data_IF_475692446399
#
_entry.id   IF_475692446399
#
_cell.length_a   1.000
_cell.length_b   1.000
_cell.length_c   1.000
_cell.angle_alpha   90.00
_cell.angle_beta   90.00
_cell.angle_gamma   90.00
#
_symmetry.space_group_name_H-M   'P 1'
#
loop_
_entity.id
_entity.type
_entity.pdbx_description
1 polymer ?
#
# COMPACT_ATOMS: atom_id res chain seq x y z
N UNK A 1 70.01 -12.16 50.13
CA UNK A 1 69.96 -13.15 48.83
C UNK A 1 69.96 -12.08 47.53
N UNK A 2 70.85 -11.63 47.13
CA UNK A 2 71.50 -12.25 45.58
C UNK A 2 70.38 -12.26 44.27
N UNK A 3 70.88 -11.09 43.88
CA UNK A 3 72.25 -11.30 42.66
C UNK A 3 71.23 -11.37 41.19
N UNK A 4 71.08 -11.69 40.02
CA UNK A 4 71.87 -10.19 39.21
C UNK A 4 71.24 -10.32 37.89
N UNK A 5 70.95 -8.97 37.10
CA UNK A 5 71.97 -8.58 35.80
C UNK A 5 73.11 -8.86 35.52
N UNK A 6 72.58 -9.01 34.10
CA UNK A 6 73.18 -8.63 32.80
C UNK A 6 72.79 -7.62 31.80
N UNK A 7 73.08 -6.55 31.97
CA UNK A 7 74.76 -6.47 30.95
C UNK A 7 74.77 -6.67 30.05
N UNK A 8 74.90 -5.26 28.69
CA UNK A 8 75.65 -4.94 27.76
C UNK A 8 75.10 -3.76 26.72
N UNK A 9 75.15 -2.76 26.66
CA UNK A 9 75.92 -1.76 26.34
C UNK A 9 76.26 -2.12 24.72
N UNK A 10 76.65 -0.62 23.51
CA UNK A 10 76.85 0.48 23.70
C UNK A 10 76.85 1.13 22.30
N UNK A 11 76.61 2.59 22.35
CA UNK A 11 77.51 3.27 21.45
C UNK A 11 76.38 3.39 19.87
N UNK A 12 75.40 4.72 19.53
CA UNK A 12 76.09 5.76 19.20
C UNK A 12 76.97 6.19 17.97
N UNK A 13 76.06 6.76 16.94
CA UNK A 13 76.82 7.23 15.81
C UNK A 13 75.50 7.98 15.18
N UNK A 14 75.95 9.38 15.33
CA UNK A 14 75.31 10.25 14.47
C UNK A 14 76.08 10.78 12.95
N UNK A 15 75.22 11.11 12.07
CA UNK A 15 75.33 12.25 10.70
C UNK A 15 75.72 10.55 9.45
N UNK A 16 74.71 10.87 8.86
CA UNK A 16 74.86 11.88 7.53
C UNK A 16 73.70 12.50 6.62
N UNK A 17 73.41 13.62 6.63
CA UNK A 17 72.85 13.84 5.31
C UNK A 17 73.39 13.58 4.32
N UNK A 18 72.63 12.90 3.25
CA UNK A 18 72.91 12.89 2.03
C UNK A 18 71.05 13.28 0.91
N UNK A 19 71.10 14.44 1.11
CA UNK A 19 70.69 15.16 -0.37
C UNK A 19 70.98 14.42 -1.36
N UNK A 20 70.22 13.03 -2.28
CA UNK A 20 70.66 12.86 -3.52
C UNK A 20 69.47 13.12 -4.30
N UNK A 21 69.13 14.49 -4.89
CA UNK A 21 68.33 14.86 -5.96
C UNK A 21 68.16 13.75 -6.91
N UNK A 22 66.98 12.98 -6.82
CA UNK A 22 66.78 11.78 -8.20
C UNK A 22 65.60 12.02 -8.95
N UNK A 23 65.76 12.97 -10.35
CA UNK A 23 65.48 13.55 -11.15
C UNK A 23 63.92 12.63 -11.33
N UNK A 24 63.08 13.54 -12.04
CA UNK A 24 61.66 13.11 -12.60
C UNK A 24 61.61 12.04 -13.23
N UNK A 25 61.00 11.36 -13.15
CA UNK A 25 60.93 10.02 -14.43
C UNK A 25 59.23 9.65 -13.60
N UNK A 26 58.21 10.26 -14.79
CA UNK A 26 56.93 9.76 -14.40
C UNK A 26 56.75 8.33 -14.61
N UNK A 27 56.32 7.67 -14.03
CA UNK A 27 56.02 5.89 -14.30
C UNK A 27 54.74 6.18 -13.02
N UNK A 28 53.65 6.30 -14.71
CA UNK A 28 52.52 5.92 -14.28
C UNK A 28 52.42 3.89 -13.08
N UNK A 29 52.56 4.07 -11.84
CA UNK A 29 51.93 3.22 -10.88
C UNK A 29 50.65 3.55 -10.85
N UNK A 30 50.28 2.05 -11.75
CA UNK A 30 48.70 1.27 -11.49
C UNK A 30 48.56 1.13 -10.15
N UNK A 31 48.80 2.03 -9.13
CA UNK A 31 48.02 1.42 -8.02
C UNK A 31 46.89 1.04 -8.28
N UNK A 32 46.21 0.35 -7.99
CA UNK A 32 45.23 -0.96 -7.71
C UNK A 32 44.24 -0.38 -6.71
N UNK A 33 44.14 0.92 -6.26
CA UNK A 33 43.23 1.26 -5.25
C UNK A 33 42.01 0.32 -5.52
N UNK A 34 42.24 -0.56 -4.40
CA UNK A 34 40.87 -1.46 -3.96
C UNK A 34 39.85 -0.17 -3.58
N UNK A 35 39.09 -0.42 -4.48
CA UNK A 35 37.79 0.51 -3.97
C UNK A 35 37.25 -0.63 -2.78
N UNK A 36 37.29 0.26 -2.09
CA UNK A 36 36.69 0.09 -0.50
C UNK A 36 35.57 0.67 -1.00
N UNK A 37 34.33 -0.15 -1.61
CA UNK A 37 32.88 0.01 -1.91
C UNK A 37 32.46 0.12 -0.47
N UNK A 38 32.29 0.94 0.70
CA UNK A 38 31.22 1.19 1.01
C UNK A 38 30.32 1.17 1.01
N UNK A 39 29.58 -0.10 1.04
CA UNK A 39 28.24 -0.34 0.37
C UNK A 39 27.80 0.93 1.74
N UNK A 40 27.47 1.74 1.53
CA UNK A 40 26.31 2.71 2.17
C UNK A 40 24.84 2.22 1.92
N UNK A 41 24.68 0.72 2.90
CA UNK A 41 23.31 0.57 3.24
C UNK A 41 22.70 1.83 3.83
N UNK A 42 22.67 3.10 3.31
CA UNK A 42 21.69 4.11 3.21
C UNK A 42 20.34 3.18 3.12
N UNK A 43 19.41 2.61 3.99
CA UNK A 43 18.06 2.44 3.59
C UNK A 43 17.56 2.05 4.93
N UNK A 44 17.41 3.51 5.88
CA UNK A 44 16.38 4.36 6.58
C UNK A 44 15.62 4.06 5.28
N UNK A 45 14.97 3.22 5.15
CA UNK A 45 13.39 3.08 4.37
C UNK A 45 12.52 3.43 5.45
N UNK A 46 11.93 4.70 4.93
CA UNK A 46 10.79 5.40 5.74
C UNK A 46 9.75 3.68 5.89
N UNK A 47 9.04 3.68 7.13
CA UNK A 47 8.11 3.19 6.77
C UNK A 47 6.88 2.79 5.83
N UNK A 48 6.74 1.72 4.90
CA UNK A 48 5.28 1.83 4.01
C UNK A 48 3.93 2.01 4.95
N UNK A 49 3.35 1.93 4.67
CA UNK A 49 1.50 1.45 4.99
C UNK A 49 1.48 1.12 3.74
N UNK A 50 1.51 -0.54 3.25
CA UNK A 50 0.40 -1.08 2.24
C UNK A 50 -0.74 -1.70 2.75
N UNK A 51 -1.46 -0.77 1.73
CA UNK A 51 -3.16 -1.03 1.91
C UNK A 51 -4.25 -2.07 0.66
N UNK A 52 -4.77 -3.14 0.50
CA UNK A 52 -5.42 -3.52 -0.59
C UNK A 52 -6.43 -3.06 -0.29
N UNK A 53 -7.61 -2.62 -1.03
CA UNK A 53 -9.01 -2.59 -0.88
C UNK A 53 -9.86 -3.83 -1.90
N UNK A 54 -10.50 -4.50 -1.33
CA UNK A 54 -11.03 -5.57 -1.92
C UNK A 54 -12.20 -5.20 -2.36
N UNK A 55 -13.07 -4.49 -2.96
CA UNK A 55 -14.81 -4.49 -3.36
C UNK A 55 -16.16 -5.41 -3.78
N UNK A 56 -16.42 -5.76 -3.33
CA UNK A 56 -17.22 -6.91 -4.39
C UNK A 56 -18.33 -5.47 -4.90
N UNK A 57 -18.58 -6.20 -6.15
CA UNK A 57 -19.04 -5.06 -7.32
C UNK A 57 -20.10 -6.49 -7.75
N UNK A 58 -20.62 -7.52 -6.80
CA UNK A 58 -21.99 -8.31 -7.06
C UNK A 58 -23.37 -7.42 -7.44
N UNK A 59 -24.34 -7.83 -7.68
CA UNK A 59 -25.53 -7.12 -7.90
C UNK A 59 -26.25 -7.14 -6.56
N UNK A 60 -25.58 -8.05 -5.46
CA UNK A 60 -26.27 -7.78 -4.32
C UNK A 60 -25.81 -6.63 -3.74
N UNK A 61 -24.76 -5.94 -4.16
CA UNK A 61 -24.42 -4.49 -3.36
C UNK A 61 -24.80 -3.88 -3.80
N UNK A 62 -26.07 -3.61 -4.92
CA UNK A 62 -27.37 -2.60 -4.94
C UNK A 62 -27.18 -1.72 -4.14
N UNK A 63 -27.29 -0.50 -4.19
CA UNK A 63 -27.62 0.47 -2.94
C UNK A 63 -26.67 0.53 -1.66
N UNK A 64 -25.81 -0.90 -1.62
CA UNK A 64 -24.96 -0.85 -0.59
C UNK A 64 -23.60 -0.06 -0.98
N UNK A 65 -23.14 -0.11 -2.25
CA UNK A 65 -21.32 -0.10 -2.78
C UNK A 65 -21.49 1.26 -2.12
N UNK A 66 -21.99 2.02 -2.58
CA UNK A 66 -21.60 3.51 -2.65
C UNK A 66 -21.22 4.20 -1.03
N UNK A 67 -22.04 3.27 0.12
CA UNK A 67 -22.14 3.68 1.26
C UNK A 67 -20.41 2.81 1.23
N UNK A 68 -20.24 1.67 1.07
CA UNK A 68 -18.97 0.85 1.19
C UNK A 68 -17.63 1.46 0.85
N UNK A 69 -18.13 2.50 -0.68
CA UNK A 69 -16.57 3.17 -1.32
C UNK A 69 -16.54 3.99 -0.35
N UNK A 70 -17.53 5.18 0.25
CA UNK A 70 -17.34 5.85 1.18
C UNK A 70 -16.52 5.45 2.67
N UNK A 71 -16.77 4.56 3.12
CA UNK A 71 -16.50 4.06 4.32
C UNK A 71 -14.46 3.45 3.95
N UNK A 72 -14.37 2.72 2.77
CA UNK A 72 -12.73 2.63 2.64
C UNK A 72 -12.46 3.63 2.40
N UNK A 73 -12.91 4.80 1.37
CA UNK A 73 -12.01 6.05 0.93
C UNK A 73 -12.26 6.97 2.37
N UNK A 74 -13.06 6.67 3.77
CA UNK A 74 -12.32 7.60 4.78
C UNK A 74 -11.49 6.78 5.33
N UNK A 75 -11.80 5.41 5.65
CA UNK A 75 -10.32 4.19 6.07
C UNK A 75 -8.75 5.35 5.63
N UNK A 76 -8.78 5.00 3.77
CA UNK A 76 -8.04 5.70 3.53
C UNK A 76 -7.12 7.03 3.45
N UNK A 77 -8.19 7.66 4.07
CA UNK A 77 -7.73 9.27 4.18
C UNK A 77 -7.42 9.07 5.67
N UNK A 78 -7.72 8.43 6.68
CA UNK A 78 -7.24 8.05 7.95
C UNK A 78 -5.91 7.99 8.33
N UNK A 79 -6.13 6.78 6.81
CA UNK A 79 -4.48 6.33 7.04
C UNK A 79 -3.28 7.40 6.52
N UNK A 80 -3.85 8.17 5.69
CA UNK A 80 -3.29 9.15 5.03
C UNK A 80 -1.91 10.44 6.00
N UNK A 81 -3.03 10.47 7.05
CA UNK A 81 -3.00 11.30 8.10
C UNK A 81 -2.19 10.51 9.12
N UNK A 82 -1.92 9.36 9.47
CA UNK A 82 -1.81 8.54 10.37
C UNK A 82 -0.02 8.75 10.10
N UNK A 83 0.35 9.43 11.10
CA UNK A 83 2.33 10.03 11.58
C UNK A 83 2.93 8.76 12.42
N UNK A 84 3.81 8.32 12.35
CA UNK A 84 4.87 7.68 13.40
C UNK A 84 6.14 8.24 13.69
N UNK A 85 5.74 8.64 15.26
CA UNK A 85 6.10 9.99 15.56
C UNK A 85 6.34 10.74 14.87
N UNK A 86 7.91 11.82 14.14
CA UNK A 86 7.67 12.71 13.38
C UNK A 86 7.90 12.39 11.52
N UNK A 87 7.54 10.97 11.82
CA UNK A 87 8.12 10.00 10.25
C UNK A 87 6.17 10.48 9.80
N UNK A 88 6.12 10.55 8.40
CA UNK A 88 4.79 10.20 7.74
C UNK A 88 5.07 9.43 6.91
N UNK A 89 4.81 7.94 7.15
CA UNK A 89 4.81 6.88 6.41
C UNK A 89 4.75 6.93 4.78
N UNK A 90 5.07 5.99 3.94
CA UNK A 90 4.31 5.85 2.21
C UNK A 90 3.39 5.59 2.69
N UNK A 91 2.69 5.79 2.04
CA UNK A 91 1.02 4.91 2.20
C UNK A 91 0.66 4.76 0.77
N UNK A 92 0.55 3.89 0.34
CA UNK A 92 0.30 2.97 -1.26
C UNK A 92 -0.98 1.94 -0.93
N UNK A 93 -1.47 2.10 -1.69
CA UNK A 93 -3.20 1.55 -1.83
C UNK A 93 -3.30 1.02 -3.30
N UNK A 94 -3.44 -0.51 -2.75
CA UNK A 94 -4.09 -1.35 -4.41
C UNK A 94 -5.88 -1.69 -4.13
N UNK A 95 -6.40 -1.44 -5.36
CA UNK A 95 -7.88 -1.71 -5.57
C UNK A 95 -7.88 -2.90 -6.26
N UNK A 96 -8.79 -4.11 -6.26
CA UNK A 96 -9.50 -4.90 -6.49
C UNK A 96 -11.30 -4.60 -6.67
N UNK A 97 -11.65 -5.04 -7.33
CA UNK A 97 -13.01 -5.60 -7.29
C UNK A 97 -13.24 -7.18 -7.84
N UNK A 98 -14.32 -7.77 -6.95
CA UNK A 98 -14.59 -9.31 -7.24
C UNK A 98 -16.21 -9.43 -7.57
N UNK A 99 -16.69 -10.24 -7.71
CA UNK A 99 -17.62 -10.77 -7.67
C UNK A 99 -18.27 -10.54 -8.74
N UNK A 100 -17.94 -9.89 -10.18
CA UNK A 100 -18.49 -9.48 -11.53
C UNK A 100 -18.52 -10.36 -12.10
N UNK A 101 -19.49 -10.80 -12.99
CA UNK A 101 -19.66 -12.11 -13.83
C UNK A 101 -18.60 -11.23 -15.15
N UNK A 102 -19.17 -10.53 -15.62
CA UNK A 102 -17.91 -10.07 -16.83
C UNK A 102 -16.76 -9.60 -16.36
N UNK A 103 -16.11 -10.52 -15.50
CA UNK A 103 -14.53 -11.20 -15.02
C UNK A 103 -14.16 -12.31 -15.67
N UNK A 104 -12.93 -12.58 -15.76
CA UNK A 104 -12.61 -13.74 -16.17
C UNK A 104 -13.27 -14.95 -14.96
N UNK A 105 -13.80 -15.88 -16.04
CA UNK A 105 -13.75 -17.05 -14.35
C UNK A 105 -13.21 -17.85 -14.11
N UNK A 106 -11.64 -17.98 -14.65
CA UNK A 106 -10.75 -18.79 -14.53
C UNK A 106 -9.66 -17.64 -13.79
N UNK A 107 -9.87 -16.52 -13.37
CA UNK A 107 -9.19 -15.60 -12.52
C UNK A 107 -10.36 -15.72 -11.25
N UNK A 108 -11.00 -16.15 -11.58
CA UNK A 108 -12.38 -16.28 -10.25
C UNK A 108 -13.35 -15.00 -10.13
N UNK A 109 -13.60 -14.54 -11.10
CA UNK A 109 -14.52 -13.25 -11.40
C UNK A 109 -13.70 -11.67 -10.72
N UNK A 110 -12.16 -11.94 -10.68
CA UNK A 110 -12.02 -10.59 -9.93
C UNK A 110 -10.67 -10.15 -10.93
N UNK A 111 -10.56 -8.66 -10.49
CA UNK A 111 -9.82 -7.63 -11.65
C UNK A 111 -9.00 -6.97 -10.44
N UNK A 112 -7.07 -6.66 -10.63
CA UNK A 112 -7.26 -5.60 -10.26
C UNK A 112 -6.86 -4.12 -10.49
N UNK A 113 -7.84 -3.43 -10.12
CA UNK A 113 -8.37 -2.42 -10.32
C UNK A 113 -7.15 -1.23 -10.66
N UNK A 114 -6.13 -1.38 -9.45
CA UNK A 114 -4.97 -0.55 -9.47
C UNK A 114 -4.23 -1.08 -8.67
N UNK A 115 -2.72 -1.68 -8.97
CA UNK A 115 -1.66 -1.82 -8.22
C UNK A 115 -0.90 -0.97 -6.88
N UNK A 116 -0.35 -1.16 -6.14
CA UNK A 116 0.20 -0.13 -5.15
C UNK A 116 0.33 0.98 -5.57
N UNK A 117 0.04 2.10 -5.53
CA UNK A 117 -0.37 3.39 -6.08
C UNK A 117 -0.04 4.11 -4.74
N UNK A 118 0.90 5.83 -4.33
CA UNK A 118 0.66 6.31 -3.99
C UNK A 118 -0.45 7.84 -4.18
N UNK A 119 -0.71 7.96 -5.72
CA UNK A 119 -1.48 8.72 -6.14
C UNK A 119 -3.31 8.39 -5.70
N UNK A 120 -3.74 9.39 -4.22
CA UNK A 120 -4.59 9.24 -3.85
C UNK A 120 -5.84 9.52 -5.04
N UNK A 121 -5.67 10.44 -5.66
CA UNK A 121 -6.60 11.22 -7.11
C UNK A 121 -7.21 9.77 -7.99
N UNK A 122 -5.81 9.50 -8.56
CA UNK A 122 -6.44 7.96 -9.44
C UNK A 122 -7.40 7.07 -8.29
N UNK A 123 -6.58 6.22 -7.32
CA UNK A 123 -7.61 5.70 -6.42
C UNK A 123 -8.67 5.69 -5.82
N UNK A 124 -8.85 7.21 -5.39
CA UNK A 124 -10.19 7.85 -5.42
C UNK A 124 -11.01 7.69 -6.85
N UNK A 125 -10.42 8.20 -7.51
CA UNK A 125 -11.34 7.86 -9.11
C UNK A 125 -11.63 6.71 -9.66
N UNK A 126 -10.70 5.95 -8.93
CA UNK A 126 -11.03 4.57 -9.93
C UNK A 126 -12.13 3.86 -8.59
N UNK A 127 -12.18 4.01 -7.37
CA UNK A 127 -12.62 3.78 -6.36
C UNK A 127 -14.26 3.96 -6.81
N UNK A 128 -14.51 4.97 -6.92
CA UNK A 128 -15.82 5.61 -7.26
C UNK A 128 -16.59 5.35 -8.69
N UNK A 129 -15.58 4.74 -9.34
CA UNK A 129 -15.60 4.45 -10.37
C UNK A 129 -16.32 3.34 -11.01
N UNK A 130 -16.26 2.33 -9.60
CA UNK A 130 -16.69 0.75 -9.44
C UNK A 130 -18.24 0.99 -9.70
N UNK A 131 -18.80 -0.19 -10.38
CA UNK A 131 -20.29 -0.39 -10.61
C UNK A 131 -20.53 -1.88 -10.35
N UNK A 132 -21.53 -2.06 -9.48
CA UNK A 132 -22.36 -3.14 -9.90
C UNK A 132 -22.49 -3.93 -10.65
N UNK A 133 -22.32 -5.04 -10.98
CA UNK A 133 -22.35 -5.46 -12.50
C UNK A 133 -22.16 -6.99 -13.03
N UNK A 134 -23.04 -7.72 -11.85
CA UNK A 134 -21.73 -9.29 -10.96
C UNK A 134 -22.93 -10.06 -10.30
N UNK A 135 -21.91 -11.92 -10.19
CA UNK A 135 -23.01 -12.96 -9.57
C UNK A 135 -21.66 -13.38 -8.43
N UNK A 136 -21.85 -14.27 -8.58
CA UNK A 136 -21.27 -15.38 -7.35
C UNK A 136 -19.85 -14.47 -6.76
N UNK A 137 -19.87 -14.20 -5.17
CA UNK A 137 -18.48 -13.89 -4.24
C UNK A 137 -17.82 -14.90 -3.92
N UNK A 138 -16.23 -14.36 -4.36
CA UNK A 138 -15.29 -15.49 -3.55
C UNK A 138 -14.20 -14.65 -2.81
N UNK A 139 -14.97 -14.70 -1.66
CA UNK A 139 -13.70 -13.80 -0.77
C UNK A 139 -12.56 -14.74 -0.16
N UNK A 140 -12.30 -15.71 0.07
CA UNK A 140 -11.36 -16.62 0.07
C UNK A 140 -10.36 -16.05 -0.96
N UNK A 141 -10.75 -16.43 -2.55
CA UNK A 141 -9.91 -16.51 -3.63
C UNK A 141 -9.85 -15.20 -3.64
N UNK A 142 -10.05 -13.82 -3.18
CA UNK A 142 -9.75 -12.45 -3.79
C UNK A 142 -8.44 -12.04 -2.86
N UNK A 143 -8.79 -12.52 -1.36
CA UNK A 143 -7.35 -12.34 -0.41
C UNK A 143 -6.46 -13.53 -1.21
N UNK A 144 -6.60 -14.62 -1.34
CA UNK A 144 -5.34 -15.31 -2.02
C UNK A 144 -4.66 -14.90 -3.15
N UNK A 145 -5.61 -14.03 -4.27
CA UNK A 145 -5.10 -13.73 -5.26
C UNK A 145 -4.12 -12.40 -4.88
N UNK A 146 -4.70 -11.40 -4.31
CA UNK A 146 -4.04 -9.83 -3.81
C UNK A 146 -3.11 -10.37 -2.62
N UNK A 147 -2.78 -11.20 -2.26
CA UNK A 147 -1.44 -11.92 -1.20
C UNK A 147 -0.37 -12.35 -2.41
N UNK A 148 -0.90 -12.92 -3.60
CA UNK A 148 0.14 -13.23 -4.37
C UNK A 148 0.49 -12.57 -5.57
N UNK A 149 -0.30 -11.52 -5.98
CA UNK A 149 -0.03 -10.83 -7.02
C UNK A 149 0.59 -9.24 -6.58
N UNK A 150 -0.27 -9.02 -5.12
CA UNK A 150 0.55 -7.89 -4.81
C UNK A 150 2.24 -7.13 -4.11
N UNK A 151 3.34 -6.67 -4.62
CA UNK A 151 4.43 -7.04 -4.07
C UNK A 151 4.22 -6.14 -2.56
N UNK A 152 3.65 -6.87 -1.86
CA UNK A 152 3.93 -6.48 -0.14
C UNK A 152 5.70 -6.59 0.41
N UNK A 153 6.22 -6.66 -0.41
CA UNK A 153 7.66 -6.51 0.10
C UNK A 153 8.19 -7.35 1.58
N UNK A 154 9.04 -7.24 2.25
CA UNK A 154 9.62 -8.14 3.17
C UNK A 154 10.48 -7.22 4.76
N UNK A 155 9.71 -6.23 4.26
CA UNK A 155 10.14 -5.58 5.55
C UNK A 155 9.51 -5.12 6.64
N UNK A 156 9.45 -5.31 7.53
CA UNK A 156 9.21 -6.23 8.79
C UNK A 156 8.35 -4.95 9.89
N UNK A 157 8.64 -3.51 9.23
CA UNK A 157 8.29 -2.55 9.74
C UNK A 157 7.24 -1.79 8.83
N UNK A 158 7.22 -2.33 7.94
CA UNK A 158 5.59 -2.05 7.03
C UNK A 158 4.61 -3.05 7.53
N UNK A 159 3.40 -1.87 7.80
CA UNK A 159 2.13 -2.37 8.00
C UNK A 159 1.38 -2.82 6.63
N UNK A 160 1.00 -3.88 6.47
CA UNK A 160 0.41 -4.22 5.63
C UNK A 160 -1.23 -4.38 5.80
N UNK A 161 -1.86 -4.07 5.35
CA UNK A 161 -3.57 -4.38 5.46
C UNK A 161 -4.55 -4.26 4.35
N UNK A 162 -5.14 -5.70 4.72
CA UNK A 162 -6.54 -5.60 3.62
C UNK A 162 -7.48 -5.51 4.50
N UNK A 163 -8.07 -4.58 3.66
CA UNK A 163 -9.65 -3.94 3.71
C UNK A 163 -10.44 -4.63 2.65
N UNK A 164 -11.24 -5.87 3.52
CA UNK A 164 -12.67 -6.58 2.13
C UNK A 164 -13.72 -6.17 2.83
N UNK A 165 -14.83 -6.03 1.21
CA UNK A 165 -16.19 -4.74 1.80
C UNK A 165 -16.70 -6.13 0.66
N UNK A 166 -18.28 -6.17 1.57
CA UNK A 166 -18.90 -7.24 0.80
C UNK A 166 -20.39 -7.62 1.26
N UNK A 167 -21.30 -8.24 0.99
CA UNK A 167 -22.65 -8.80 2.18
C UNK A 167 -22.98 -10.33 2.19
N UNK A 168 -22.29 -11.12 0.94
CA UNK A 168 -22.67 -12.48 0.95
C UNK A 168 -21.71 -13.30 1.62
N UNK A 169 -22.17 -14.65 1.88
CA UNK A 169 -21.43 -15.29 2.95
C UNK A 169 -20.09 -15.35 2.71
N UNK A 170 -19.05 -15.29 4.01
CA UNK A 170 -17.43 -15.09 3.72
C UNK A 170 -16.91 -16.45 3.44
N UNK A 171 -17.71 -17.56 3.40
CA UNK A 171 -17.30 -19.39 3.27
C UNK A 171 -17.49 -19.54 1.84
N UNK A 172 -18.52 -18.45 0.70
CA UNK A 172 -18.64 -18.69 -0.72
C UNK A 172 -17.32 -18.89 -1.39
N UNK A 173 -17.22 -20.22 -2.05
CA UNK A 173 -16.05 -20.41 -3.24
C UNK A 173 -15.01 -21.68 -2.76
N UNK A 174 -15.00 -21.93 -3.62
CA UNK A 174 -13.59 -23.24 -3.39
C UNK A 174 -12.67 -23.23 -2.67
N UNK A 175 -12.32 -21.95 -2.11
CA UNK A 175 -11.18 -21.53 -1.76
C UNK A 175 -11.59 -21.27 -0.42
N UNK A 176 -11.08 -21.79 0.24
CA UNK A 176 -11.02 -21.85 2.15
C UNK A 176 -10.55 -20.54 2.58
N UNK A 177 -12.12 -19.63 3.22
CA UNK A 177 -11.19 -18.07 3.82
C UNK A 177 -10.30 -18.36 4.87
N UNK A 178 -10.60 -19.43 5.99
CA UNK A 178 -9.32 -20.02 6.83
C UNK A 178 -7.77 -20.37 6.08
N UNK A 179 -8.15 -20.54 5.32
CA UNK A 179 -6.19 -21.13 4.66
C UNK A 179 -5.75 -19.74 3.87
N UNK A 180 -6.96 -18.90 3.56
CA UNK A 180 -6.56 -17.23 3.21
C UNK A 180 -6.07 -16.62 4.05
N UNK A 181 -7.20 -16.52 5.31
CA UNK A 181 -6.46 -16.02 5.99
C UNK A 181 -5.15 -16.28 7.14
N UNK A 182 -5.36 -17.56 6.62
CA UNK A 182 -3.50 -18.19 7.64
C UNK A 182 -2.42 -17.80 6.78
N UNK A 183 -2.59 -17.99 5.56
CA UNK A 183 -1.46 -17.05 4.24
C UNK A 183 -1.58 -15.82 5.27
N UNK A 184 -2.67 -14.96 4.65
CA UNK A 184 -2.04 -13.61 5.02
C UNK A 184 -1.60 -13.16 6.33
N UNK A 185 -1.92 -14.20 7.32
CA UNK A 185 -1.17 -13.65 8.75
C UNK A 185 0.50 -14.23 8.74
N UNK A 186 0.56 -15.59 7.93
CA UNK A 186 2.35 -15.75 7.95
C UNK A 186 2.84 -14.59 6.91
N UNK A 187 2.39 -14.06 6.28
CA UNK A 187 2.97 -12.98 5.25
C UNK A 187 2.69 -11.45 6.02
N UNK A 188 2.48 -11.24 7.52
CA UNK A 188 2.39 -9.84 8.00
C UNK A 188 1.45 -9.21 7.63
N UNK A 189 0.26 -10.13 6.93
CA UNK A 189 -0.66 -8.88 6.23
C UNK A 189 -2.34 -9.44 7.44
N UNK A 190 -2.72 -8.25 7.49
CA UNK A 190 -3.68 -8.35 8.52
C UNK A 190 -5.17 -7.94 7.77
N UNK A 191 -5.95 -8.75 8.39
CA UNK A 191 -7.14 -8.62 7.07
C UNK A 191 -8.78 -8.35 8.12
N UNK A 192 -8.98 -6.92 7.77
CA UNK A 192 -10.32 -6.07 8.13
C UNK A 192 -11.19 -6.75 7.46
N UNK A 193 -12.21 -6.70 7.70
CA UNK A 193 -13.21 -7.18 7.15
C UNK A 193 -14.52 -6.21 7.02
N UNK A 194 -15.30 -5.37 6.23
CA UNK A 194 -16.25 -5.06 6.39
C UNK A 194 -17.78 -5.52 5.95
N UNK A 195 -18.70 -5.90 6.23
CA UNK A 195 -20.11 -6.59 6.15
C UNK A 195 -21.08 -5.52 5.65
N UNK A 196 -21.31 -5.19 4.61
CA UNK A 196 -22.70 -4.61 4.01
C UNK A 196 -23.83 -5.00 4.54
N UNK A 197 -24.17 -4.47 5.49
CA UNK A 197 -25.63 -4.73 6.22
C UNK A 197 -25.96 -5.08 7.46
N UNK A 198 -26.44 -5.91 8.39
CA UNK A 198 -26.76 -6.56 9.74
C UNK A 198 -25.09 -6.85 10.51
N UNK A 199 -24.87 -5.94 11.38
CA UNK A 199 -24.41 -6.59 12.08
C UNK A 199 -24.25 -8.18 12.98
N UNK A 200 -24.87 -8.81 13.21
CA UNK A 200 -25.14 -10.18 13.55
C UNK A 200 -24.79 -10.82 12.58
N UNK A 201 -25.63 -10.81 11.32
CA UNK A 201 -25.20 -11.40 9.90
C UNK A 201 -24.14 -11.63 9.75
N UNK A 202 -23.49 -10.61 9.84
CA UNK A 202 -22.30 -10.61 9.61
C UNK A 202 -21.37 -11.60 10.15
N UNK A 203 -21.80 -11.73 11.41
CA UNK A 203 -21.04 -12.80 12.00
C UNK A 203 -21.04 -14.48 12.02
N UNK A 204 -22.91 -14.20 11.72
CA UNK A 204 -23.28 -15.48 11.54
C UNK A 204 -22.66 -15.91 10.07
N UNK A 205 -22.42 -15.30 9.05
CA UNK A 205 -22.13 -15.00 7.72
C UNK A 205 -19.96 -15.15 7.72
N UNK A 206 -19.69 -15.54 9.02
CA UNK A 206 -18.00 -15.74 8.97
C UNK A 206 -17.37 -14.96 9.06
N UNK A 207 -17.95 -13.13 8.48
CA UNK A 207 -17.06 -12.00 8.33
C UNK A 207 -16.26 -11.99 9.53
N UNK A 208 -16.66 -11.54 10.74
CA UNK A 208 -16.02 -11.89 11.95
C UNK A 208 -15.05 -12.85 12.21
N UNK A 209 -15.29 -13.63 12.04
CA UNK A 209 -14.23 -14.85 11.96
C UNK A 209 -12.91 -14.68 11.01
N UNK A 210 -13.35 -14.47 9.79
CA UNK A 210 -12.51 -13.87 8.84
C UNK A 210 -11.65 -13.00 9.29
N UNK A 211 -11.69 -11.64 10.27
CA UNK A 211 -10.88 -10.51 10.70
C UNK A 211 -10.08 -11.41 11.95
N UNK A 212 -10.63 -11.74 12.79
CA UNK A 212 -10.16 -12.36 14.27
C UNK A 212 -9.26 -13.50 14.00
N UNK A 213 -9.08 -14.01 12.70
CA UNK A 213 -7.87 -15.19 12.09
C UNK A 213 -7.01 -14.47 11.89
N UNK A 214 -6.88 -12.98 11.46
CA UNK A 214 -5.52 -12.60 11.25
C UNK A 214 -5.17 -11.49 11.94
N UNK A 215 -6.29 -11.17 13.56
CA UNK A 215 -5.83 -10.49 14.55
C UNK A 215 -6.68 -8.83 13.74
N UNK A 216 -7.55 -8.85 12.43
CA UNK A 216 -8.22 -8.01 11.74
C UNK A 216 -9.37 -7.30 12.56
N UNK A 217 -10.14 -6.32 12.18
CA UNK A 217 -11.10 -5.50 12.71
C UNK A 217 -12.35 -6.23 12.00
N UNK A 218 -13.41 -6.51 12.75
CA UNK A 218 -14.88 -6.60 11.77
C UNK A 218 -15.70 -5.53 12.03
N UNK A 219 -16.47 -5.00 10.84
CA UNK A 219 -17.16 -4.18 10.62
C UNK A 219 -18.40 -3.93 10.02
N UNK A 220 -19.35 -3.98 10.57
CA UNK A 220 -20.73 -3.47 9.51
C UNK A 220 -21.41 -2.62 9.19
N UNK A 221 -21.66 -2.20 8.01
CA UNK A 221 -21.97 -1.27 7.56
C UNK A 221 -23.82 -1.52 7.50
N UNK A 222 -24.44 -0.62 8.57
CA UNK A 222 -26.10 -1.22 8.19
C UNK A 222 -26.20 0.52 7.56
N UNK A 223 -26.82 -0.71 5.93
CA UNK A 223 -27.48 0.24 5.45
C UNK A 223 -28.87 0.85 5.56
N UNK A 224 -29.73 0.02 6.72
CA UNK A 224 -31.10 0.45 6.98
C UNK A 224 -30.80 2.15 7.79
N UNK A 225 -30.02 2.73 8.43
CA UNK A 225 -29.73 3.99 8.62
C UNK A 225 -29.46 4.39 7.41
N UNK A 226 -30.66 5.27 6.90
CA UNK A 226 -30.07 6.26 5.49
C UNK A 226 -29.27 6.82 5.80
N UNK A 227 -28.37 7.03 5.32
CA UNK A 227 -27.48 8.25 5.67
C UNK A 227 -28.34 9.46 4.38
N UNK A 228 -29.27 10.09 5.40
CA UNK A 228 -30.59 11.21 4.83
C UNK A 228 -29.20 11.94 3.92
N UNK A 229 -29.28 12.21 2.64
CA UNK A 229 -28.76 13.09 1.90
C UNK A 229 -29.11 14.04 2.43
N UNK A 230 -28.82 14.82 3.42
CA UNK A 230 -29.51 16.30 3.51
C UNK A 230 -29.48 16.78 2.26
N UNK A 231 -29.98 16.92 1.11
CA UNK A 231 -29.45 17.79 -0.07
C UNK A 231 -29.09 19.44 0.85
N UNK A 232 -28.02 19.61 0.57
CA UNK A 232 -27.57 20.85 1.15
C UNK A 232 -28.15 22.26 0.51
N UNK A 233 -27.77 23.25 0.72
CA UNK A 233 -28.07 24.33 -0.22
C UNK A 233 -26.96 25.04 -1.28
N UNK A 234 -25.82 24.06 -0.50
CA UNK A 234 -24.64 24.33 -0.80
C UNK A 234 -23.58 23.69 -2.01
N UNK A 235 -24.83 22.22 -2.00
CA UNK A 235 -24.17 20.80 -2.69
C UNK A 235 -23.74 21.39 -4.15
N UNK A 236 -24.98 22.42 -4.98
CA UNK A 236 -24.45 22.87 -6.50
C UNK A 236 -23.51 23.78 -5.99
N UNK A 237 -23.24 24.65 -5.33
CA UNK A 237 -21.81 25.69 -4.92
C UNK A 237 -20.57 25.00 -5.13
N UNK A 238 -20.69 23.87 -3.74
CA UNK A 238 -19.56 22.77 -4.14
C UNK A 238 -19.34 22.48 -5.43
N UNK A 239 -20.31 22.12 -6.28
CA UNK A 239 -19.73 21.29 -7.52
C UNK A 239 -19.49 22.38 -8.34
N UNK A 240 -20.25 23.83 -8.16
CA UNK A 240 -19.40 25.23 -9.39
C UNK A 240 -18.45 25.63 -8.68
N UNK A 241 -18.11 25.41 -7.42
CA UNK A 241 -16.29 25.55 -7.03
C UNK A 241 -15.83 24.77 -7.30
N UNK A 242 -16.15 23.29 -7.56
CA UNK A 242 -15.23 22.12 -8.27
C UNK A 242 -15.01 22.00 -9.31
N UNK A 243 -15.73 22.67 -10.27
CA UNK A 243 -15.39 23.01 -11.55
C UNK A 243 -14.63 24.07 -12.13
N UNK A 244 -14.61 25.07 -11.04
CA UNK A 244 -14.12 26.19 -11.16
C UNK A 244 -12.00 26.02 -10.33
N UNK A 245 -12.17 25.42 -9.16
CA UNK A 245 -11.03 24.43 -9.15
C UNK A 245 -10.47 23.88 -10.44
N UNK A 246 -11.36 22.81 -10.78
CA UNK A 246 -10.39 22.22 -11.77
C UNK A 246 -10.29 23.32 -13.27
N UNK A 247 -10.28 24.50 -13.68
CA UNK A 247 -9.83 25.02 -14.54
C UNK A 247 -8.85 25.52 -14.29
N UNK A 248 -8.29 25.63 -12.74
CA UNK A 248 -7.25 26.35 -12.14
C UNK A 248 -5.67 25.08 -12.35
N UNK A 249 -6.02 23.83 -12.88
CA UNK A 249 -5.36 22.81 -12.98
C UNK A 249 -4.13 23.74 -13.98
N UNK A 250 -3.02 23.08 -14.22
CA UNK A 250 -2.04 23.50 -14.96
C UNK A 250 -1.37 22.18 -15.32
N UNK A 251 -1.67 21.47 -16.35
CA UNK A 251 -1.08 20.21 -16.93
C UNK A 251 0.31 20.69 -17.45
N UNK A 252 1.28 19.80 -17.01
CA UNK A 252 2.64 19.99 -17.05
C UNK A 252 3.17 18.76 -18.06
N UNK A 253 4.28 18.75 -19.21
CA UNK A 253 4.63 17.50 -19.47
C UNK A 253 3.41 16.27 -20.48
N UNK A 254 3.89 16.09 -21.23
CA UNK A 254 3.05 14.78 -21.98
C UNK A 254 2.15 14.26 -21.11
N UNK A 255 2.66 13.52 -19.67
CA UNK A 255 1.70 12.53 -18.88
C UNK A 255 0.60 13.46 -18.07
N UNK A 256 0.97 14.94 -17.93
CA UNK A 256 0.01 16.23 -17.29
C UNK A 256 -1.13 16.47 -17.88
N UNK A 257 -0.93 16.58 -19.29
CA UNK A 257 -1.65 16.69 -20.33
C UNK A 257 -2.88 15.25 -20.94
N UNK A 258 -2.58 14.17 -20.69
CA UNK A 258 -3.50 12.71 -20.55
C UNK A 258 -4.00 12.57 -19.33
N UNK A 259 -4.06 13.40 -18.23
CA UNK A 259 -4.52 13.13 -16.83
C UNK A 259 -5.60 14.38 -17.00
N UNK A 260 -5.02 15.16 -17.65
CA UNK A 260 -6.42 16.28 -17.57
C UNK A 260 -6.78 15.81 -18.55
N UNK A 261 -6.86 15.13 -19.85
CA UNK A 261 -8.03 14.95 -20.64
C UNK A 261 -8.91 13.76 -20.11
N UNK A 262 -8.25 13.05 -19.24
CA UNK A 262 -8.93 11.95 -18.83
C UNK A 262 -10.08 12.44 -17.19
N UNK A 263 -9.93 13.75 -16.97
CA UNK A 263 -10.48 14.99 -15.74
C UNK A 263 -11.53 15.66 -16.38
N UNK A 264 -11.45 15.48 -17.33
CA UNK A 264 -12.18 16.09 -18.29
C UNK A 264 -13.69 15.12 -18.71
N UNK A 265 -13.32 14.14 -19.52
CA UNK A 265 -14.21 13.13 -19.88
C UNK A 265 -14.83 12.14 -18.86
N UNK A 266 -15.06 12.73 -17.60
CA UNK A 266 -15.23 12.08 -16.43
C UNK A 266 -16.36 12.85 -15.45
N UNK A 267 -16.47 13.62 -15.53
CA UNK A 267 -17.69 15.00 -15.00
C UNK A 267 -19.02 14.54 -15.52
N UNK A 268 -19.73 14.12 -14.13
CA UNK A 268 -21.33 14.02 -14.25
C UNK A 268 -21.81 15.02 -15.51
N UNK A 269 -22.50 14.53 -16.36
CA UNK A 269 -23.44 15.74 -17.40
C UNK A 269 -24.35 15.77 -16.67
N UNK A 270 -24.95 17.06 -16.71
CA UNK A 270 -26.25 17.31 -15.74
C UNK A 270 -27.30 17.01 -16.04
#
# INVERSE_FOLDING_TARGET
MKTQFKTLILAVSLASLTACNANSNNRNEDLAISEIVIKTTSKDKNPEIKVALLLDTSNSMDGLIDQAKAQLWKIVNELSYAKCEEQSPNLKIALYEYGNDNLNADEGYLRQVIAFSDDLDEISKSLFSLTTNGGNEYCGKVINTALNQLEWGDNKEDLKLIFIAGNEPYTQGNVNYKDASKLAHQNDVTVNTIFCGDYDQGISTKWKDGADLTHGNYMAINHNQATVHVASPYDDEILELNKKLNTTYVAYGTSGRKKWKCKQNKMPMP
#
